data_IF_185624464097
#
_entry.id   IF_185624464097
#
_cell.length_a   1.000
_cell.length_b   1.000
_cell.length_c   1.000
_cell.angle_alpha   90.00
_cell.angle_beta   90.00
_cell.angle_gamma   90.00
#
_symmetry.space_group_name_H-M   'P 1'
#
loop_
_entity.id
_entity.type
_entity.pdbx_description
1 polymer ?
#
# COMPACT_ATOMS: atom_id res chain seq x y z
N UNK A 1 -12.41 -5.66 17.93
CA UNK A 1 -12.58 -4.16 18.48
C UNK A 1 -14.04 -4.06 16.91
N UNK A 2 -14.18 -2.61 17.12
CA UNK A 2 -14.45 -2.27 16.20
C UNK A 2 -14.22 -1.07 15.53
N UNK A 3 -14.04 -1.65 13.82
CA UNK A 3 -13.66 -0.84 13.08
C UNK A 3 -14.44 -0.36 11.44
N UNK A 4 -14.12 0.36 10.75
CA UNK A 4 -14.89 0.46 9.90
C UNK A 4 -13.29 0.22 8.41
N UNK A 5 -14.09 -0.10 7.47
CA UNK A 5 -13.56 -0.46 6.14
C UNK A 5 -14.17 0.34 5.02
N UNK A 6 -13.23 1.73 4.90
CA UNK A 6 -13.56 2.34 3.41
C UNK A 6 -12.73 1.99 2.45
N UNK A 7 -13.22 1.55 1.09
CA UNK A 7 -12.05 0.70 -0.04
C UNK A 7 -12.21 2.38 -0.75
N UNK A 8 -11.16 2.87 -1.33
CA UNK A 8 -11.24 3.98 -2.17
C UNK A 8 -10.72 3.24 -3.29
N UNK A 9 -11.08 3.27 -4.63
CA UNK A 9 -11.14 2.90 -5.70
C UNK A 9 -10.23 3.87 -6.75
N UNK A 10 -9.58 3.37 -7.00
CA UNK A 10 -8.91 4.71 -8.56
C UNK A 10 -9.47 4.43 -9.75
N UNK A 11 -9.59 5.81 -9.94
CA UNK A 11 -10.40 6.07 -10.99
C UNK A 11 -9.08 6.65 -12.64
N UNK A 12 -7.97 6.72 -12.12
CA UNK A 12 -6.87 7.27 -13.34
C UNK A 12 -6.07 5.50 -13.51
N UNK A 13 -6.20 4.70 -12.43
CA UNK A 13 -5.47 3.53 -12.05
C UNK A 13 -6.40 2.80 -11.74
N UNK A 14 -6.67 1.38 -12.19
CA UNK A 14 -7.68 0.41 -11.33
C UNK A 14 -6.90 -0.26 -10.55
N UNK A 15 -6.55 0.35 -9.02
CA UNK A 15 -5.68 -0.11 -7.61
C UNK A 15 -7.19 0.36 -6.81
N UNK A 16 -6.83 -0.20 -5.83
CA UNK A 16 -7.53 0.36 -4.59
C UNK A 16 -6.41 0.65 -3.54
N UNK A 17 -6.90 1.25 -2.74
CA UNK A 17 -6.48 1.95 -1.22
C UNK A 17 -7.41 1.88 -0.50
N UNK A 18 -7.14 1.12 1.16
CA UNK A 18 -8.67 1.71 2.04
C UNK A 18 -7.69 2.33 3.05
N UNK A 19 -8.97 3.01 3.32
CA UNK A 19 -9.15 3.81 4.76
C UNK A 19 -9.43 2.89 6.07
N UNK A 20 -9.08 3.06 7.16
CA UNK A 20 -9.54 1.81 8.18
C UNK A 20 -9.23 2.68 9.34
N UNK A 21 -11.01 2.99 9.94
CA UNK A 21 -11.03 3.97 11.05
C UNK A 21 -11.13 3.37 12.50
N UNK A 22 -9.73 2.95 13.13
CA UNK A 22 -9.74 2.58 14.06
C UNK A 22 -10.13 3.64 15.40
N UNK A 23 -10.25 3.09 16.56
CA UNK A 23 -10.60 3.51 17.70
C UNK A 23 -9.85 5.07 17.90
N UNK A 24 -8.56 5.32 17.73
CA UNK A 24 -7.26 6.15 17.64
C UNK A 24 -7.23 6.96 16.77
N UNK A 25 -7.90 6.75 15.17
CA UNK A 25 -7.40 7.36 14.15
C UNK A 25 -7.24 6.05 12.86
N UNK A 26 -6.47 7.44 11.75
CA UNK A 26 -7.13 6.40 10.64
C UNK A 26 -5.88 5.84 10.16
N UNK A 27 -5.70 4.30 9.26
CA UNK A 27 -4.94 3.66 8.65
C UNK A 27 -5.02 3.63 7.32
N UNK A 28 -4.14 4.14 7.07
CA UNK A 28 -4.14 3.35 5.59
C UNK A 28 -3.59 2.84 4.97
N UNK A 29 -3.88 1.76 4.36
CA UNK A 29 -3.23 0.57 3.43
C UNK A 29 -3.23 0.88 1.98
N UNK A 30 -1.83 0.76 1.15
CA UNK A 30 -1.63 1.16 0.13
C UNK A 30 -1.93 3.10 -0.51
N UNK A 31 -0.82 3.03 -1.20
CA UNK A 31 -1.08 4.85 -1.80
C UNK A 31 -1.09 5.20 -3.09
N UNK A 32 -2.00 4.30 -3.59
CA UNK A 32 -2.20 5.03 -4.95
C UNK A 32 -0.84 5.44 -6.08
N UNK A 33 -1.26 4.84 -7.01
CA UNK A 33 -0.42 5.46 -8.28
C UNK A 33 -0.08 6.99 -8.87
N UNK A 34 -1.26 7.56 -8.91
CA UNK A 34 -1.98 9.05 -9.54
C UNK A 34 -1.53 9.65 -8.49
N UNK A 35 -1.51 11.04 -8.79
CA UNK A 35 -1.97 12.77 -8.50
C UNK A 35 -3.29 12.42 -7.67
N UNK A 36 -4.31 12.07 -8.96
CA UNK A 36 -5.25 12.61 -8.91
C UNK A 36 -5.95 11.40 -7.95
N UNK A 37 -5.79 9.97 -8.18
CA UNK A 37 -6.14 9.20 -7.15
C UNK A 37 -5.84 8.96 -5.47
N UNK A 38 -4.60 9.43 -5.28
CA UNK A 38 -4.18 9.80 -3.89
C UNK A 38 -5.01 11.06 -3.27
N UNK A 39 -5.38 11.73 -4.10
CA UNK A 39 -6.60 13.00 -3.71
C UNK A 39 -7.68 12.42 -3.36
N UNK A 40 -8.24 11.25 -3.88
CA UNK A 40 -9.48 10.64 -3.62
C UNK A 40 -9.29 10.41 -2.04
N UNK A 41 -8.27 9.54 -1.67
CA UNK A 41 -7.54 8.68 -0.59
C UNK A 41 -7.67 10.19 0.66
N UNK A 42 -6.48 11.33 0.19
CA UNK A 42 -6.90 12.81 1.19
C UNK A 42 -7.88 12.66 1.53
N UNK A 43 -9.16 13.25 0.76
CA UNK A 43 -10.19 13.28 0.83
C UNK A 43 -10.88 13.09 1.55
N UNK A 44 -11.36 11.40 1.75
CA UNK A 44 -11.77 10.28 2.54
C UNK A 44 -10.67 10.55 3.44
N UNK A 45 -10.14 11.04 4.06
CA UNK A 45 -8.84 11.40 5.00
C UNK A 45 -9.86 12.69 5.71
N UNK A 46 -9.74 13.57 5.09
CA UNK A 46 -10.20 14.71 5.62
C UNK A 46 -11.48 14.86 5.89
N UNK A 47 -12.66 14.07 5.26
CA UNK A 47 -13.97 14.05 5.60
C UNK A 47 -13.82 13.42 6.78
N UNK A 48 -13.42 12.43 7.23
CA UNK A 48 -13.22 11.26 8.85
C UNK A 48 -13.43 12.26 9.42
N UNK A 49 -12.42 13.51 9.42
CA UNK A 49 -12.35 14.39 10.90
C UNK A 49 -11.68 13.76 11.93
N UNK A 50 -10.63 13.19 11.08
CA UNK A 50 -9.92 12.36 12.61
C UNK A 50 -8.18 12.36 12.10
N UNK A 51 -7.29 12.27 12.98
CA UNK A 51 -5.88 12.13 12.76
C UNK A 51 -5.51 10.66 12.18
N UNK A 52 -4.78 10.67 11.42
CA UNK A 52 -4.14 10.26 10.51
C UNK A 52 -3.07 9.40 11.18
N UNK A 53 -2.75 8.20 11.30
CA UNK A 53 -2.24 7.79 12.42
C UNK A 53 -1.04 6.82 11.96
N UNK A 54 -0.70 6.16 10.54
CA UNK A 54 0.15 5.68 9.39
C UNK A 54 -0.37 5.45 8.62
N UNK A 55 0.59 4.49 7.72
CA UNK A 55 0.55 4.08 6.32
C UNK A 55 0.65 2.67 6.64
N UNK A 56 0.50 1.50 5.77
CA UNK A 56 1.07 0.39 5.82
C UNK A 56 1.21 0.01 4.16
N UNK A 57 2.42 -0.61 3.98
CA UNK A 57 2.39 -0.79 2.20
C UNK A 57 2.80 -2.26 2.19
N UNK A 58 2.00 -2.87 1.24
CA UNK A 58 1.69 -4.28 0.69
C UNK A 58 2.49 -4.82 0.12
N UNK A 59 3.24 -3.94 -0.76
CA UNK A 59 4.03 -4.66 -1.44
C UNK A 59 4.79 -3.52 -2.43
N UNK A 60 6.29 -3.62 -3.19
CA UNK A 60 6.51 -2.75 -3.66
C UNK A 60 6.21 -2.00 -5.22
N UNK A 61 4.78 -2.42 -5.65
CA UNK A 61 5.05 -2.13 -6.90
C UNK A 61 4.34 0.20 -6.58
N UNK A 62 4.30 0.51 -7.64
CA UNK A 62 4.46 2.39 -7.70
C UNK A 62 2.94 2.01 -7.55
N UNK A 63 2.32 2.21 -7.86
CA UNK A 63 0.61 1.97 -7.77
C UNK A 63 0.33 1.58 -6.58
N UNK A 64 0.90 1.23 -5.20
CA UNK A 64 1.20 1.14 -3.45
C UNK A 64 1.80 1.97 -3.23
N UNK A 65 2.53 2.49 -3.32
CA UNK A 65 3.25 3.75 -2.69
C UNK A 65 3.42 5.30 -3.41
N UNK A 66 3.49 5.07 -4.67
CA UNK A 66 4.02 6.30 -5.64
C UNK A 66 3.30 7.90 -4.68
N UNK A 67 1.39 7.96 -5.09
CA UNK A 67 0.68 8.65 -4.17
C UNK A 67 0.60 9.34 -3.15
N UNK A 68 1.58 8.53 -2.38
CA UNK A 68 1.86 8.67 -0.61
C UNK A 68 1.92 10.30 -0.30
N UNK A 69 3.04 10.95 -1.11
CA UNK A 69 2.89 12.24 -1.05
C UNK A 69 1.69 13.40 -0.77
N UNK A 70 0.48 13.07 -1.51
CA UNK A 70 -0.17 13.46 -1.67
C UNK A 70 -1.42 12.59 -0.90
N UNK A 71 -1.10 11.84 -0.41
CA UNK A 71 -2.05 11.20 0.90
C UNK A 71 -1.98 11.52 2.12
N UNK A 72 -0.09 11.77 2.41
CA UNK A 72 0.09 12.22 3.80
C UNK A 72 0.48 13.60 4.12
N UNK A 73 0.70 14.52 2.94
CA UNK A 73 0.78 15.64 2.90
C UNK A 73 2.42 16.00 3.46
N UNK A 74 2.37 17.16 4.40
CA UNK A 74 3.38 17.36 5.24
C UNK A 74 3.57 16.56 6.52
N UNK A 75 2.33 16.01 6.98
CA UNK A 75 2.18 14.93 8.26
C UNK A 75 3.52 13.74 8.53
N UNK A 76 4.67 13.85 9.38
CA UNK A 76 5.28 12.69 9.76
C UNK A 76 4.32 12.27 10.63
N UNK A 77 4.68 10.88 9.82
CA UNK A 77 3.76 9.82 10.37
C UNK A 77 4.17 8.52 9.74
N UNK A 78 4.17 7.31 10.36
CA UNK A 78 4.73 5.73 10.41
C UNK A 78 4.54 5.26 8.81
N UNK A 79 5.63 5.13 7.91
CA UNK A 79 4.91 4.65 6.32
C UNK A 79 5.61 3.50 6.88
N UNK A 80 4.85 2.21 6.63
CA UNK A 80 5.79 1.19 7.56
C UNK A 80 5.40 -0.26 5.95
N UNK A 81 6.40 -1.29 6.01
CA UNK A 81 6.42 -2.15 5.17
C UNK A 81 7.46 -2.77 5.64
N UNK A 82 7.22 -4.37 4.90
CA UNK A 82 8.71 -5.06 5.49
C UNK A 82 10.18 -4.48 5.10
N UNK A 83 11.16 -4.91 5.61
CA UNK A 83 12.41 -4.55 5.39
C UNK A 83 12.80 -5.10 3.93
N UNK A 84 12.19 -5.90 3.10
CA UNK A 84 12.53 -6.31 2.03
C UNK A 84 11.44 -5.65 0.69
N UNK A 85 10.12 -5.49 0.99
CA UNK A 85 9.17 -4.25 0.28
C UNK A 85 9.96 -3.19 0.35
N UNK A 86 10.29 -2.61 1.33
CA UNK A 86 11.01 -1.53 1.62
C UNK A 86 12.56 -1.31 1.19
N UNK A 87 13.41 -1.82 0.81
CA UNK A 87 14.45 -2.57 0.02
C UNK A 87 14.30 -2.14 -1.47
N UNK A 88 13.16 -3.29 -1.65
CA UNK A 88 12.63 -3.26 -3.25
C UNK A 88 12.54 -1.91 -3.68
N UNK A 89 11.60 -1.07 -3.01
CA UNK A 89 11.03 -0.14 -3.26
C UNK A 89 12.31 0.75 -3.33
N UNK A 90 12.85 1.19 -2.54
CA UNK A 90 14.54 2.32 -3.17
C UNK A 90 15.23 1.66 -3.96
N UNK A 91 15.21 0.77 -4.64
CA UNK A 91 16.13 -0.32 -5.54
C UNK A 91 15.46 0.28 -6.82
N UNK A 92 14.09 0.24 -6.67
CA UNK A 92 13.69 0.52 -8.20
C UNK A 92 12.93 1.82 -8.02
N UNK A 93 13.16 2.56 -7.35
CA UNK A 93 12.08 3.65 -7.71
C UNK A 93 12.22 4.45 -8.94
N UNK A 94 13.89 4.99 -9.10
CA UNK A 94 14.38 5.72 -10.15
C UNK A 94 14.41 5.00 -11.39
N UNK A 95 14.34 3.60 -11.77
CA UNK A 95 13.49 2.93 -12.97
C UNK A 95 12.47 3.18 -13.20
N UNK A 96 11.51 3.03 -11.99
CA UNK A 96 10.27 3.10 -12.17
C UNK A 96 9.81 5.03 -13.03
N UNK A 97 10.86 5.31 -11.68
CA UNK A 97 10.28 7.06 -12.63
C UNK A 97 10.47 7.04 -13.93
N UNK A 98 12.08 6.54 -14.64
CA UNK A 98 12.47 7.05 -16.14
C UNK A 98 10.92 6.17 -16.99
N UNK A 99 10.05 5.25 -16.07
CA UNK A 99 9.49 4.15 -16.79
C UNK A 99 7.96 4.74 -17.60
N UNK A 100 7.86 4.79 -15.91
CA UNK A 100 6.32 5.15 -15.67
C UNK A 100 5.80 6.52 -15.60
N UNK A 101 6.77 7.79 -15.13
CA UNK A 101 6.75 8.80 -15.26
C UNK A 101 6.40 9.35 -16.94
N UNK A 102 6.80 8.99 -17.56
CA UNK A 102 6.85 9.58 -18.83
C UNK A 102 5.27 9.23 -19.82
N UNK A 103 5.11 7.80 -19.33
CA UNK A 103 3.65 7.86 -19.57
C UNK A 103 2.59 8.25 -18.67
N UNK A 104 2.19 8.55 -17.56
CA UNK A 104 1.69 9.18 -16.61
C UNK A 104 1.61 10.53 -16.51
N UNK A 105 3.17 10.91 -17.08
CA UNK A 105 2.92 12.66 -17.19
C UNK A 105 2.40 13.57 -15.97
N UNK A 106 1.96 14.91 -16.55
CA UNK A 106 1.04 15.64 -14.78
C UNK A 106 0.82 14.46 -13.38
N UNK A 107 0.05 13.10 -13.90
CA UNK A 107 -0.35 12.29 -12.67
C UNK A 107 0.47 11.47 -12.14
N UNK A 108 2.06 11.56 -12.34
CA UNK A 108 3.11 10.89 -11.99
C UNK A 108 3.44 11.82 -10.45
N UNK A 109 3.31 11.57 -9.35
CA UNK A 109 3.78 12.36 -8.07
C UNK A 109 5.62 13.22 -8.62
N UNK A 110 6.10 13.84 -8.28
CA UNK A 110 7.17 14.26 -8.78
C UNK A 110 7.99 13.98 -7.31
N UNK A 111 7.41 13.94 -6.26
CA UNK A 111 8.35 13.26 -5.02
C UNK A 111 7.16 12.35 -4.42
N UNK A 112 7.90 11.44 -3.82
CA UNK A 112 7.52 10.53 -3.54
C UNK A 112 8.40 10.32 -2.02
N UNK A 113 6.99 9.45 -1.02
CA UNK A 113 7.45 8.46 0.38
C UNK A 113 7.80 7.37 0.35
N UNK A 114 8.74 7.09 1.10
CA UNK A 114 9.20 5.94 1.05
C UNK A 114 9.04 5.17 2.60
N UNK A 115 8.72 3.91 2.67
CA UNK A 115 8.76 3.23 4.33
C UNK A 115 9.91 3.65 5.39
N UNK A 116 9.29 4.87 6.09
CA UNK A 116 10.90 5.19 7.24
C UNK A 116 10.26 4.40 8.66
N UNK A 117 9.72 2.82 8.61
CA UNK A 117 9.91 2.31 9.74
C UNK A 117 9.71 0.66 8.85
N UNK A 118 10.23 -0.02 9.34
CA UNK A 118 10.09 -1.69 8.76
C UNK A 118 10.20 -2.22 9.83
N UNK A 119 9.03 -3.39 9.67
CA UNK A 119 8.95 -4.74 10.49
C UNK A 119 9.14 -6.35 9.66
N UNK A 120 9.84 -7.28 10.42
CA UNK A 120 9.73 -8.36 10.00
C UNK A 120 8.33 -9.50 9.53
N UNK A 121 8.95 -10.87 9.23
CA UNK A 121 7.48 -11.53 9.23
C UNK A 121 7.08 -11.51 10.52
N UNK A 122 5.91 -11.90 10.77
CA UNK A 122 4.83 -12.21 12.22
C UNK A 122 4.94 -10.98 13.11
N UNK A 123 5.76 -9.87 12.65
CA UNK A 123 5.79 -8.85 14.03
C UNK A 123 4.28 -8.33 13.81
N UNK A 124 3.68 -7.44 14.78
CA UNK A 124 2.50 -6.92 15.07
C UNK A 124 2.88 -5.05 15.37
N UNK A 125 1.68 -4.41 14.17
CA UNK A 125 2.32 -3.03 14.92
C UNK A 125 0.65 -2.37 15.03
N UNK A 126 0.73 -1.67 16.08
CA UNK A 126 -0.31 -0.96 16.52
C UNK A 126 -0.35 0.79 15.74
N UNK A 127 -1.02 1.41 15.04
CA UNK A 127 -1.42 2.20 14.83
C UNK A 127 -2.81 2.37 14.63
N UNK A 128 -3.46 3.76 15.26
CA UNK A 128 -4.87 4.16 14.89
C UNK A 128 -5.57 3.21 16.36
N UNK A 129 -4.44 2.94 17.18
CA UNK A 129 -5.75 1.88 17.90
C UNK A 129 -5.70 0.24 17.74
N UNK A 130 -5.82 0.13 16.10
CA UNK A 130 -5.49 -1.13 15.70
C UNK A 130 -4.07 -1.54 15.60
N UNK A 131 -4.39 -3.36 15.37
CA UNK A 131 -3.06 -4.31 15.89
C UNK A 131 -3.01 -5.15 14.36
N UNK A 132 -2.38 -4.55 13.40
CA UNK A 132 -2.31 -5.32 12.13
C UNK A 132 -0.69 -6.38 12.75
N UNK A 133 -1.00 -7.76 12.15
CA UNK A 133 -0.25 -8.46 12.15
C UNK A 133 0.46 -8.79 10.94
N UNK A 134 1.71 -8.70 10.29
CA UNK A 134 2.50 -8.54 8.95
C UNK A 134 2.82 -10.09 9.03
N UNK A 135 2.85 -11.29 7.62
CA UNK A 135 3.15 -11.91 7.23
C UNK A 135 4.31 -11.50 5.89
N UNK A 136 4.84 -12.26 5.93
CA UNK A 136 5.75 -12.32 4.36
C UNK A 136 5.78 -13.29 3.64
N UNK A 137 5.08 -12.90 2.00
CA UNK A 137 4.50 -14.40 1.79
C UNK A 137 5.52 -14.52 0.09
N UNK A 138 7.40 -13.74 0.20
CA UNK A 138 8.14 -13.72 -0.39
C UNK A 138 8.03 -13.35 -1.99
N UNK A 139 8.39 -13.78 -3.00
CA UNK A 139 8.14 -13.53 -4.36
C UNK A 139 6.58 -14.56 -4.79
N UNK A 140 5.69 -13.25 -5.18
CA UNK A 140 4.79 -13.61 -5.53
C UNK A 140 3.77 -12.96 -7.15
N UNK A 141 3.54 -11.79 -6.60
CA UNK A 141 2.85 -11.03 -7.52
C UNK A 141 3.74 -9.76 -8.07
N UNK A 142 4.85 -9.89 -7.04
CA UNK A 142 5.61 -8.80 -7.14
C UNK A 142 7.41 -9.88 -6.61
N UNK A 143 8.04 -9.14 -6.19
CA UNK A 143 9.50 -9.56 -5.75
C UNK A 143 9.15 -9.53 -4.43
N UNK A 144 8.55 -9.10 -3.50
CA UNK A 144 8.11 -9.00 -2.06
C UNK A 144 6.62 -8.63 -1.80
N UNK A 145 5.94 -9.91 -1.58
CA UNK A 145 4.32 -9.73 -1.04
C UNK A 145 4.16 -9.89 0.32
N UNK A 146 3.16 -9.59 1.00
CA UNK A 146 2.83 -9.44 2.63
C UNK A 146 1.67 -9.36 2.40
N UNK A 147 0.93 -9.89 3.61
CA UNK A 147 -0.55 -10.03 3.94
C UNK A 147 0.08 -8.90 5.24
N UNK A 148 -1.54 -8.19 5.07
CA UNK A 148 -1.39 -7.34 6.65
C UNK A 148 -2.91 -7.94 7.29
N UNK A 149 -2.72 -8.68 8.51
CA UNK A 149 -4.00 -9.26 8.97
C UNK A 149 -4.18 -8.45 10.24
N UNK A 150 -5.74 -7.62 10.06
CA UNK A 150 -6.10 -6.96 11.11
C UNK A 150 -6.64 -7.79 11.68
N UNK A 151 -7.62 -8.49 11.84
CA UNK A 151 -7.95 -9.69 12.52
C UNK A 151 -8.30 -11.01 12.04
N UNK A 152 -9.18 -11.95 12.99
CA UNK A 152 -9.16 -13.15 12.61
C UNK A 152 -9.98 -13.18 10.74
N UNK A 153 -10.76 -11.93 10.57
CA UNK A 153 -11.76 -11.91 9.67
C UNK A 153 -11.38 -11.03 8.24
N UNK A 154 -9.77 -10.52 8.58
CA UNK A 154 -9.85 -9.03 7.79
C UNK A 154 -8.17 -9.29 7.42
N UNK A 155 -7.78 -9.63 5.78
CA UNK A 155 -6.70 -9.58 5.44
C UNK A 155 -6.65 -8.39 4.09
N UNK A 156 -5.68 -7.83 4.25
CA UNK A 156 -4.95 -7.23 3.26
C UNK A 156 -4.10 -7.34 2.54
N UNK A 157 -4.62 -7.82 1.26
CA UNK A 157 -3.08 -8.83 0.59
C UNK A 157 -2.96 -8.21 -0.60
N UNK A 158 -2.57 -7.02 -0.67
CA UNK A 158 -2.26 -6.68 -2.27
C UNK A 158 -2.83 -7.09 -3.47
N UNK A 159 -2.02 -7.10 -4.57
CA UNK A 159 -2.15 -7.90 -5.86
C UNK A 159 -1.60 -9.48 -5.48
N UNK A 160 -1.48 -10.24 -4.51
CA UNK A 160 -1.66 -11.25 -4.52
C UNK A 160 -2.95 -12.19 -4.73
N UNK A 161 -4.23 -11.13 -4.63
CA UNK A 161 -5.50 -11.75 -5.34
C UNK A 161 -6.35 -10.37 -5.90
N UNK A 162 -6.08 -10.92 -7.35
CA UNK A 162 -7.36 -10.14 -8.22
C UNK A 162 -8.63 -10.69 -8.43
N UNK A 163 -9.71 -9.65 -8.64
CA UNK A 163 -11.02 -10.06 -8.84
C UNK A 163 -11.39 -8.96 -10.02
N UNK A 164 -11.86 -10.04 -11.39
CA UNK A 164 -12.54 -9.42 -12.21
C UNK A 164 -11.55 -8.75 -13.26
N UNK A 165 -10.45 -9.08 -12.95
CA UNK A 165 -9.27 -8.43 -14.08
C UNK A 165 -7.61 -9.53 -14.09
N UNK A 166 -6.68 -9.19 -15.29
CA UNK A 166 -5.77 -10.17 -15.20
C UNK A 166 -5.16 -9.81 -14.31
N UNK A 167 -4.45 -10.86 -14.08
CA UNK A 167 -3.38 -10.61 -12.61
C UNK A 167 -1.60 -9.87 -13.30
N UNK A 168 -1.27 -9.50 -13.07
CA UNK A 168 0.00 -8.98 -13.48
C UNK A 168 1.01 -9.99 -13.76
N UNK A 169 1.70 -9.98 -14.68
CA UNK A 169 2.73 -11.23 -14.63
C UNK A 169 4.36 -10.57 -15.19
N UNK A 170 4.43 -9.94 -15.04
CA UNK A 170 5.60 -9.19 -16.03
C UNK A 170 6.97 -8.86 -15.12
N UNK A 171 6.70 -9.29 -13.97
CA UNK A 171 7.57 -9.54 -12.53
C UNK A 171 8.26 -10.75 -13.01
N UNK A 172 7.87 -11.70 -13.36
CA UNK A 172 8.61 -13.21 -13.80
C UNK A 172 8.27 -13.88 -13.09
N UNK A 173 7.62 -13.44 -11.07
CA UNK A 173 7.37 -14.24 -10.30
C UNK A 173 6.13 -15.35 -9.91
N UNK A 174 5.58 -15.34 -11.04
CA UNK A 174 4.22 -16.41 -11.02
C UNK A 174 4.48 -17.79 -10.56
N UNK A 175 5.62 -18.31 -10.65
CA UNK A 175 5.79 -19.96 -10.45
C UNK A 175 5.71 -19.62 -9.12
N UNK A 176 6.29 -19.18 -8.49
CA UNK A 176 6.18 -19.02 -6.77
C UNK A 176 5.16 -18.50 -6.53
N UNK A 177 4.14 -17.59 -7.53
CA UNK A 177 2.95 -17.33 -6.88
C UNK A 177 1.78 -17.89 -6.92
N UNK A 178 2.27 -19.32 -7.33
CA UNK A 178 0.97 -20.21 -7.54
C UNK A 178 1.32 -21.02 -6.39
N UNK A 179 2.63 -20.52 -5.81
CA UNK A 179 2.96 -21.96 -4.34
C UNK A 179 2.37 -21.08 -3.22
N UNK A 180 2.27 -19.84 -3.62
CA UNK A 180 1.51 -18.85 -2.16
C UNK A 180 0.44 -18.85 -2.09
N UNK A 181 -0.50 -19.24 -3.44
CA UNK A 181 -2.41 -19.19 -3.26
C UNK A 181 -2.48 -20.42 -2.87
N UNK A 182 -1.82 -21.24 -2.55
CA UNK A 182 -2.22 -23.10 -2.62
C UNK A 182 -2.23 -22.93 -1.01
#
# INVERSE_FOLDING_TARGET
>A
MTYRIERIAGQVMPVNSFVVHGPDGLVVVDGMLTVSDAALVHQAIDDADRPLAGVVITHPHPDHYAGLTHIVGDHQLPIIATSEVAAIIRRDDETKDSIVGPMMGPEWPERRLFPNQTVGDGDTVTLGGLTCRVRSLGPGESFADTLWELDDDTLFVGDVAYNGMHAYLADGQWPHWLDVID
#
